data_IF_689618525504
#
_entry.id   IF_689618525504
#
_cell.length_a   1.000
_cell.length_b   1.000
_cell.length_c   1.000
_cell.angle_alpha   90.00
_cell.angle_beta   90.00
_cell.angle_gamma   90.00
#
_symmetry.space_group_name_H-M   'P 1'
#
loop_
_entity.id
_entity.type
_entity.pdbx_description
1 polymer ?
#
# COMPACT_ATOMS: atom_id res chain seq x y z
N UNK A 1 -1.88 -26.86 47.97
CA UNK A 1 -2.79 -25.42 46.95
C UNK A 1 -1.75 -25.23 45.58
N UNK A 2 -2.55 -25.65 44.33
CA UNK A 2 -1.63 -25.69 43.44
C UNK A 2 -1.74 -24.31 42.72
N UNK A 3 -0.10 -24.13 42.43
CA UNK A 3 -0.53 -22.49 41.78
C UNK A 3 -1.02 -21.99 40.75
N UNK A 4 -1.61 -21.33 40.18
CA UNK A 4 -2.67 -20.71 39.45
C UNK A 4 -1.46 -21.00 37.87
N UNK A 5 -1.66 -21.80 36.90
CA UNK A 5 -1.30 -21.94 35.62
C UNK A 5 -2.07 -20.82 35.16
N UNK A 6 -1.06 -20.14 35.34
CA UNK A 6 -1.28 -18.21 34.16
C UNK A 6 -1.55 -19.36 32.66
N UNK A 7 -2.65 -18.76 32.42
CA UNK A 7 -3.10 -19.21 31.20
C UNK A 7 -2.29 -18.41 30.31
N UNK A 8 -1.49 -18.82 29.39
CA UNK A 8 -0.33 -18.56 28.76
C UNK A 8 -1.10 -17.83 27.42
N UNK A 9 -1.45 -16.64 27.80
CA UNK A 9 -2.30 -15.58 27.00
C UNK A 9 -1.38 -16.10 25.21
N UNK A 10 -2.73 -16.74 24.63
CA UNK A 10 -1.98 -16.63 23.20
C UNK A 10 -1.03 -15.91 22.71
N UNK A 11 0.03 -15.76 22.47
CA UNK A 11 0.85 -14.77 21.59
C UNK A 11 0.93 -14.76 20.65
N UNK A 12 -0.54 -14.88 19.52
CA UNK A 12 -1.10 -13.93 18.37
C UNK A 12 -2.25 -13.51 18.78
N UNK A 13 -2.47 -12.41 18.52
CA UNK A 13 -3.28 -11.44 18.09
C UNK A 13 -4.03 -11.80 17.06
N UNK A 14 -5.58 -12.75 17.73
CA UNK A 14 -6.61 -13.10 17.01
C UNK A 14 -7.39 -12.05 16.17
N UNK A 15 -7.22 -10.84 16.53
CA UNK A 15 -8.05 -9.52 15.96
C UNK A 15 -6.98 -8.53 15.48
N UNK A 16 -7.50 -7.41 14.70
CA UNK A 16 -6.72 -5.88 14.75
C UNK A 16 -6.46 -5.48 15.52
N UNK A 17 -7.77 -5.24 16.45
CA UNK A 17 -7.77 -4.81 18.13
C UNK A 17 -7.22 -4.95 18.77
N UNK A 18 -6.72 -6.23 18.97
CA UNK A 18 -5.79 -7.19 19.84
C UNK A 18 -4.78 -6.69 19.30
N UNK A 19 -4.42 -6.94 18.51
CA UNK A 19 -3.04 -6.82 18.22
C UNK A 19 -2.28 -4.89 18.02
N UNK A 20 -3.21 -4.23 18.18
CA UNK A 20 -3.03 -2.59 18.38
C UNK A 20 -2.58 -2.65 19.42
N UNK A 21 -3.86 -3.17 20.68
CA UNK A 21 -3.98 -3.01 22.10
C UNK A 21 -2.84 -4.11 22.51
N UNK A 22 -2.21 -4.33 22.08
CA UNK A 22 -0.45 -5.38 22.43
C UNK A 22 0.68 -4.48 21.94
N UNK A 23 0.04 -3.10 21.33
CA UNK A 23 0.86 -1.74 20.84
C UNK A 23 1.60 -1.35 22.13
N UNK A 24 3.33 -0.82 22.62
CA UNK A 24 3.70 -0.94 23.14
C UNK A 24 3.48 0.82 23.50
N UNK A 25 3.23 1.25 24.99
CA UNK A 25 3.22 2.77 25.38
C UNK A 25 4.24 3.26 24.55
N UNK A 26 5.84 2.83 24.73
CA UNK A 26 6.40 3.43 23.67
C UNK A 26 6.38 3.89 22.45
N UNK A 27 5.69 2.93 21.64
CA UNK A 27 5.49 2.87 20.55
C UNK A 27 4.51 3.87 19.84
N UNK A 28 3.35 3.52 20.88
CA UNK A 28 2.30 4.74 20.85
C UNK A 28 2.67 6.12 21.29
N UNK A 29 3.38 6.52 21.95
CA UNK A 29 3.81 7.48 22.23
C UNK A 29 4.92 8.15 21.30
N UNK A 30 5.85 7.05 20.05
CA UNK A 30 6.34 7.38 19.16
C UNK A 30 5.64 8.40 17.84
N UNK A 31 4.34 7.41 18.30
CA UNK A 31 3.25 7.81 16.50
C UNK A 31 2.50 9.19 17.12
N UNK A 32 2.45 9.76 18.54
CA UNK A 32 1.95 10.46 18.76
C UNK A 32 2.76 11.81 18.67
N UNK A 33 4.14 11.47 18.89
CA UNK A 33 5.01 12.69 18.67
C UNK A 33 5.15 12.88 17.25
N UNK A 34 4.98 11.99 16.35
CA UNK A 34 4.88 12.46 15.08
C UNK A 34 3.85 13.02 14.59
N UNK A 35 2.58 12.32 14.95
CA UNK A 35 0.96 12.88 14.71
C UNK A 35 1.02 14.71 15.29
N UNK A 36 1.52 15.05 16.89
CA UNK A 36 1.79 16.39 16.58
C UNK A 36 2.46 17.30 15.76
N UNK A 37 3.79 16.69 15.40
CA UNK A 37 4.32 17.51 14.77
C UNK A 37 3.80 17.45 13.24
N UNK A 38 2.82 16.52 12.51
CA UNK A 38 1.66 16.71 11.22
C UNK A 38 0.82 17.53 11.67
N UNK A 39 0.25 17.73 12.78
CA UNK A 39 -0.67 19.28 13.19
C UNK A 39 0.00 20.87 13.01
N UNK A 40 1.03 20.22 13.94
CA UNK A 40 1.96 21.39 13.85
C UNK A 40 2.17 21.94 12.75
N UNK A 41 2.75 21.17 11.41
CA UNK A 41 3.34 21.78 10.02
C UNK A 41 1.79 21.94 9.29
N UNK A 42 1.00 21.50 9.21
CA UNK A 42 -0.36 21.38 8.98
C UNK A 42 -0.84 22.99 9.39
N UNK A 43 -1.44 23.07 11.15
CA UNK A 43 -1.59 24.45 10.86
C UNK A 43 -0.88 25.90 10.42
N UNK A 44 0.48 25.78 9.92
CA UNK A 44 1.40 26.10 9.41
C UNK A 44 1.34 26.64 7.86
N UNK A 45 0.82 25.57 7.25
CA UNK A 45 1.25 25.64 5.84
C UNK A 45 -0.57 25.49 5.60
N UNK A 46 -0.68 26.20 4.39
CA UNK A 46 -2.09 26.59 3.64
C UNK A 46 -2.33 25.57 3.15
N UNK A 47 -3.03 24.26 3.53
CA UNK A 47 -2.79 23.00 3.35
C UNK A 47 -4.50 22.69 3.07
N UNK A 48 -5.26 23.48 3.62
CA UNK A 48 -6.50 23.68 3.65
C UNK A 48 -6.90 24.06 2.20
N UNK A 49 -6.14 24.78 1.16
CA UNK A 49 -6.16 25.08 -0.05
C UNK A 49 -6.03 23.45 -1.33
N UNK A 50 -5.95 22.82 -1.05
CA UNK A 50 -5.68 20.79 -1.66
C UNK A 50 -5.46 21.29 -2.80
N UNK A 51 -4.20 21.34 -3.02
CA UNK A 51 -2.93 21.44 -4.10
C UNK A 51 -2.47 20.30 -4.09
N UNK A 52 -2.46 20.23 -5.10
CA UNK A 52 -1.10 19.63 -5.89
C UNK A 52 0.23 19.96 -5.75
N UNK A 53 0.86 19.12 -4.84
CA UNK A 53 2.25 19.22 -4.44
C UNK A 53 3.75 17.87 -4.82
N UNK A 54 4.99 18.32 -4.90
CA UNK A 54 5.60 17.30 -4.57
C UNK A 54 6.83 17.85 -3.48
N UNK A 55 6.64 16.00 -3.07
CA UNK A 55 7.70 16.54 -1.65
C UNK A 55 9.03 15.52 -2.67
N UNK A 56 10.17 16.15 -2.00
CA UNK A 56 10.88 15.31 -2.22
C UNK A 56 11.63 14.53 -1.27
N UNK A 57 11.69 13.38 -1.29
CA UNK A 57 12.28 12.18 -0.43
C UNK A 57 13.37 12.75 -0.38
N UNK A 58 14.24 12.49 1.27
CA UNK A 58 15.48 12.63 1.07
C UNK A 58 15.82 11.41 0.38
N UNK A 59 17.14 11.44 -0.53
CA UNK A 59 18.16 10.66 -1.00
C UNK A 59 18.59 9.49 0.31
N UNK A 60 18.76 8.39 -0.38
CA UNK A 60 19.29 7.42 0.48
C UNK A 60 20.31 7.53 0.92
N UNK A 61 21.20 7.53 1.99
CA UNK A 61 22.43 8.16 2.55
C UNK A 61 23.32 7.90 1.52
N UNK A 62 24.25 8.85 1.43
CA UNK A 62 25.25 9.35 1.13
C UNK A 62 26.23 8.85 1.33
N UNK A 63 26.89 7.77 0.88
CA UNK A 63 28.04 6.94 1.04
C UNK A 63 28.26 5.48 0.86
N UNK A 64 27.52 4.69 0.02
CA UNK A 64 28.08 3.79 -0.77
C UNK A 64 28.14 3.84 -2.08
N UNK A 65 29.84 2.96 -1.79
CA UNK A 65 30.34 2.55 -3.41
C UNK A 65 29.25 1.97 -4.25
N UNK A 66 28.80 2.21 -5.66
CA UNK A 66 28.15 1.94 -7.04
C UNK A 66 28.43 0.55 -6.95
N UNK A 67 26.90 -0.21 -6.68
CA UNK A 67 26.83 -1.28 -7.75
C UNK A 67 26.04 -1.00 -8.86
N UNK A 68 26.53 -0.80 -9.56
CA UNK A 68 26.12 -0.77 -11.19
C UNK A 68 24.70 -0.20 -11.59
N UNK A 69 24.06 0.54 -10.82
CA UNK A 69 23.15 1.49 -11.01
C UNK A 69 22.64 2.60 -11.04
N UNK A 70 22.54 3.29 -12.10
CA UNK A 70 22.40 4.88 -12.00
C UNK A 70 21.39 4.93 -11.30
N UNK A 71 21.21 5.75 -10.11
CA UNK A 71 20.20 6.67 -9.71
C UNK A 71 20.16 8.12 -10.29
N UNK A 72 18.91 8.74 -10.29
CA UNK A 72 18.65 9.91 -10.92
C UNK A 72 19.29 10.49 -10.04
N UNK A 73 20.37 11.40 -10.14
CA UNK A 73 20.73 12.29 -9.41
C UNK A 73 19.76 13.59 -8.76
N UNK A 74 18.76 13.82 -8.89
CA UNK A 74 17.39 14.65 -8.46
C UNK A 74 16.99 14.38 -7.11
N UNK A 75 17.14 12.60 -6.70
CA UNK A 75 16.92 11.74 -5.78
C UNK A 75 14.74 11.81 -6.24
N UNK A 76 14.75 10.82 -5.31
CA UNK A 76 12.79 10.26 -5.57
C UNK A 76 12.02 11.47 -5.45
N UNK A 77 11.19 11.57 -5.88
CA UNK A 77 9.65 12.67 -5.96
C UNK A 77 8.60 11.74 -5.43
N UNK A 78 7.86 12.26 -4.64
CA UNK A 78 6.40 11.88 -4.28
C UNK A 78 5.33 12.71 -4.92
N UNK A 79 5.38 12.78 -6.10
CA UNK A 79 4.31 13.29 -6.72
C UNK A 79 2.44 13.43 -6.54
N UNK A 80 1.97 14.05 -6.09
CA UNK A 80 0.55 13.85 -5.15
C UNK A 80 -0.59 14.60 -5.75
N UNK A 81 -1.56 14.20 -6.45
CA UNK A 81 -2.43 14.92 -6.73
C UNK A 81 -3.59 14.90 -5.32
N UNK A 82 -4.21 16.30 -5.91
CA UNK A 82 -5.09 16.45 -4.68
C UNK A 82 -6.64 15.60 -5.00
N UNK A 83 -7.18 14.94 -4.37
CA UNK A 83 -8.61 14.91 -4.44
C UNK A 83 -9.79 15.13 -4.09
N UNK A 84 -10.18 16.12 -4.56
CA UNK A 84 -11.72 16.77 -3.88
C UNK A 84 -12.30 15.10 -3.51
N UNK A 85 -12.73 15.44 -2.44
CA UNK A 85 -13.34 14.39 -1.75
C UNK A 85 -15.85 14.76 -2.63
N UNK A 86 -16.36 13.96 -2.27
CA UNK A 86 -17.43 13.83 -3.17
C UNK A 86 -18.20 12.51 -2.93
N UNK A 87 -19.33 11.99 -3.36
CA UNK A 87 -19.91 11.13 -3.76
C UNK A 87 -20.18 10.20 -5.00
N UNK A 88 -19.98 8.80 -5.08
CA UNK A 88 -19.86 8.33 -6.19
C UNK A 88 -20.35 7.00 -6.23
N UNK A 89 -20.95 6.59 -7.27
CA UNK A 89 -21.36 4.99 -7.49
C UNK A 89 -20.25 3.91 -7.50
N UNK A 90 -20.18 3.34 -6.18
CA UNK A 90 -19.03 2.14 -6.04
C UNK A 90 -19.51 1.36 -6.87
N UNK A 91 -19.08 0.31 -7.71
CA UNK A 91 -19.43 -0.98 -8.18
C UNK A 91 -19.71 -0.99 -9.56
N UNK A 92 -19.86 -2.14 -10.17
CA UNK A 92 -20.45 -1.94 -11.45
C UNK A 92 -21.59 -2.18 -11.60
N UNK A 93 -22.38 -1.67 -12.85
CA UNK A 93 -23.93 -2.40 -13.11
C UNK A 93 -24.07 -3.79 -13.22
N UNK A 94 -25.26 -4.41 -13.32
CA UNK A 94 -25.51 -5.75 -13.45
C UNK A 94 -25.08 -6.47 -15.42
N UNK A 95 -25.51 -4.97 -15.57
CA UNK A 95 -25.09 -5.30 -17.32
C UNK A 95 -23.72 -4.90 -17.81
N UNK A 96 -22.98 -4.40 -17.09
CA UNK A 96 -21.32 -3.97 -17.55
C UNK A 96 -20.45 -5.35 -18.21
N UNK A 97 -20.08 -5.23 -19.19
CA UNK A 97 -19.45 -6.44 -19.79
C UNK A 97 -18.21 -7.00 -19.25
N UNK A 98 -17.75 -7.74 -18.31
CA UNK A 98 -16.86 -8.70 -17.88
C UNK A 98 -17.30 -8.11 -16.46
N UNK A 99 -18.52 -8.03 -16.00
CA UNK A 99 -18.70 -7.59 -14.17
C UNK A 99 -18.71 -8.59 -13.59
N UNK A 100 -17.64 -8.92 -12.59
CA UNK A 100 -17.92 -10.25 -11.64
C UNK A 100 -18.96 -10.13 -11.04
N UNK A 101 -19.23 -11.32 -10.16
CA UNK A 101 -20.32 -11.34 -8.40
C UNK A 101 -20.14 -10.17 -7.91
N UNK A 102 -19.32 -10.26 -7.43
CA UNK A 102 -18.54 -9.16 -6.07
C UNK A 102 -18.47 -8.10 -6.27
N UNK A 103 -18.87 -7.16 -7.51
CA UNK A 103 -18.56 -5.89 -7.26
C UNK A 103 -19.84 -5.22 -7.63
N UNK A 104 -20.61 -5.80 -6.64
CA UNK A 104 -22.46 -5.22 -6.49
C UNK A 104 -22.18 -5.83 -5.43
N UNK A 105 -23.54 -5.63 -4.93
CA UNK A 105 -24.62 -4.03 -5.47
C UNK A 105 -24.03 -2.78 -5.43
N UNK A 106 -23.89 -2.46 -6.54
CA UNK A 106 -23.79 -0.80 -6.53
C UNK A 106 -23.87 0.51 -5.25
N UNK A 107 -23.14 0.64 -4.82
CA UNK A 107 -23.18 1.52 -3.36
C UNK A 107 -23.03 3.04 -3.70
N UNK A 108 -23.55 3.88 -3.03
CA UNK A 108 -23.49 5.11 -2.96
C UNK A 108 -22.60 5.45 -2.03
N UNK A 109 -21.06 6.14 -2.06
CA UNK A 109 -20.27 5.91 -1.53
C UNK A 109 -19.65 8.05 -1.29
N UNK A 110 -19.76 8.17 0.13
CA UNK A 110 -18.91 9.41 0.65
C UNK A 110 -17.51 9.31 0.76
N UNK A 111 -16.64 10.13 -0.32
CA UNK A 111 -15.36 9.93 -0.07
C UNK A 111 -15.00 11.09 0.69
N UNK A 112 -14.05 11.48 2.02
CA UNK A 112 -13.24 12.77 2.42
C UNK A 112 -11.97 13.00 1.51
N UNK A 113 -12.20 14.04 1.52
CA UNK A 113 -10.54 14.93 0.54
C UNK A 113 -9.74 14.55 1.26
N UNK A 114 -8.53 14.02 0.02
CA UNK A 114 -7.32 13.09 0.54
C UNK A 114 -6.05 13.65 -0.73
N UNK A 115 -5.24 13.56 -0.66
CA UNK A 115 -4.50 13.08 -1.57
C UNK A 115 -3.84 11.92 -1.92
N UNK A 116 -3.83 11.46 -3.01
CA UNK A 116 -3.40 10.14 -4.02
C UNK A 116 -1.75 10.57 -4.72
N UNK A 117 -1.07 9.51 -4.72
CA UNK A 117 0.42 9.60 -5.07
C UNK A 117 -0.23 9.82 -6.52
N UNK A 118 0.81 10.29 -7.74
CA UNK A 118 0.04 10.36 -9.34
C UNK A 118 0.19 9.22 -9.85
N UNK A 119 1.34 8.46 -9.64
CA UNK A 119 2.24 7.15 -9.82
C UNK A 119 1.98 5.89 -9.06
N UNK A 120 2.31 5.32 -9.03
CA UNK A 120 2.50 3.81 -8.46
C UNK A 120 4.15 4.20 -7.66
N UNK A 121 3.92 3.46 -6.76
CA UNK A 121 5.14 4.04 -5.97
C UNK A 121 6.61 3.30 -6.62
N UNK A 122 7.33 4.13 -7.17
CA UNK A 122 8.91 3.53 -7.77
C UNK A 122 9.75 2.82 -6.68
N UNK A 123 10.64 2.09 -7.31
CA UNK A 123 12.00 1.56 -6.93
C UNK A 123 12.68 2.58 -6.77
N UNK A 124 12.97 3.82 -7.02
CA UNK A 124 13.52 4.89 -6.89
C UNK A 124 12.97 5.45 -5.10
N UNK A 125 11.46 5.06 -4.60
CA UNK A 125 11.32 5.69 -3.38
C UNK A 125 11.27 3.79 -2.28
N UNK A 126 10.96 2.98 -3.14
CA UNK A 126 10.85 2.06 -2.21
C UNK A 126 12.59 1.07 -1.44
N UNK A 127 13.26 1.74 -2.50
CA UNK A 127 14.70 0.87 -2.34
C UNK A 127 14.96 1.20 -1.38
N UNK A 128 15.00 2.73 -1.05
CA UNK A 128 15.88 3.52 0.64
C UNK A 128 14.95 2.74 1.60
N UNK A 129 13.89 2.41 2.00
CA UNK A 129 13.18 2.01 3.15
C UNK A 129 13.63 0.16 2.82
N UNK A 130 13.78 -0.68 1.82
CA UNK A 130 14.27 -1.46 1.58
C UNK A 130 15.48 -2.22 1.78
N UNK A 131 16.55 -1.45 1.35
CA UNK A 131 17.91 -1.67 1.57
C UNK A 131 18.36 -0.98 2.77
N UNK A 132 18.37 -1.25 4.04
CA UNK A 132 18.53 -0.35 4.53
C UNK A 132 20.99 -0.89 5.62
N UNK A 133 21.03 0.15 5.95
CA UNK A 133 22.33 -0.24 6.40
C UNK A 133 22.59 -0.62 7.71
N UNK A 134 21.66 -0.99 8.19
CA UNK A 134 21.39 -1.84 9.66
C UNK A 134 20.80 -3.46 9.07
N UNK A 135 21.11 -4.01 9.89
CA UNK A 135 21.06 -5.40 9.08
C UNK A 135 19.42 -5.97 10.12
N UNK A 136 18.81 -6.80 9.39
CA UNK A 136 17.31 -6.52 10.31
C UNK A 136 17.27 -7.91 10.40
N UNK A 137 16.50 -8.33 11.25
CA UNK A 137 15.91 -9.71 12.03
C UNK A 137 14.37 -9.61 11.00
N UNK A 138 14.18 -11.37 10.89
CA UNK A 138 13.19 -11.68 10.36
C UNK A 138 11.78 -10.71 10.12
N UNK A 139 11.55 -10.08 11.29
CA UNK A 139 10.41 -9.38 11.99
C UNK A 139 10.64 -8.02 11.41
N UNK A 140 11.89 -7.90 10.88
CA UNK A 140 12.30 -6.12 10.27
C UNK A 140 12.91 -5.44 11.66
N UNK A 141 12.91 -5.72 13.00
CA UNK A 141 13.43 -5.27 13.99
C UNK A 141 15.36 -5.08 13.60
N UNK A 142 16.08 -4.01 13.94
CA UNK A 142 17.49 -3.79 14.36
C UNK A 142 17.90 -5.08 14.70
N UNK A 143 18.65 -5.91 13.70
CA UNK A 143 19.84 -7.20 14.42
C UNK A 143 20.09 -6.92 15.57
N UNK A 144 20.84 -5.57 16.03
CA UNK A 144 22.01 -5.14 17.02
C UNK A 144 21.32 -3.68 17.78
N UNK A 145 21.59 -4.12 19.14
CA UNK A 145 20.83 -3.07 20.30
C UNK A 145 21.71 -1.88 19.87
N UNK A 146 23.07 -1.98 19.50
CA UNK A 146 23.79 -0.73 19.17
C UNK A 146 23.38 0.00 18.35
N UNK A 147 22.31 -0.19 17.36
CA UNK A 147 21.64 0.59 16.38
C UNK A 147 20.44 1.27 16.99
N UNK A 148 20.17 0.81 18.01
CA UNK A 148 19.25 1.69 18.90
C UNK A 148 19.63 2.86 20.22
N UNK A 149 20.95 2.73 20.42
CA UNK A 149 21.22 3.70 21.52
C UNK A 149 21.00 5.30 21.07
N UNK A 150 21.48 5.51 19.35
CA UNK A 150 21.25 6.87 18.88
C UNK A 150 19.91 6.77 17.75
N UNK A 151 19.00 5.81 17.36
CA UNK A 151 18.21 5.73 17.06
C UNK A 151 17.53 6.87 16.08
N UNK A 152 17.13 7.57 14.98
CA UNK A 152 16.52 8.43 15.03
C UNK A 152 15.15 7.54 14.89
N UNK A 153 14.19 8.63 14.93
CA UNK A 153 12.49 7.84 15.21
C UNK A 153 12.04 6.96 13.92
N UNK A 154 13.02 7.27 12.63
CA UNK A 154 12.72 6.62 11.51
C UNK A 154 13.66 5.38 11.55
N UNK A 155 14.34 4.97 12.06
CA UNK A 155 15.38 4.12 11.88
C UNK A 155 14.92 3.15 13.02
N UNK A 156 13.98 2.95 14.00
CA UNK A 156 13.04 2.46 14.51
C UNK A 156 11.80 2.08 13.45
N UNK A 157 11.37 2.12 12.78
CA UNK A 157 10.38 1.50 11.75
C UNK A 157 10.83 0.23 11.43
N UNK A 158 10.26 -0.45 11.70
CA UNK A 158 10.08 -2.01 11.11
C UNK A 158 10.64 -1.97 9.28
N UNK A 159 12.11 -2.37 8.76
CA UNK A 159 12.00 -2.58 7.37
C UNK A 159 12.75 -3.73 6.96
N UNK A 160 12.39 -4.31 5.55
CA UNK A 160 12.95 -5.66 4.37
C UNK A 160 14.04 -6.11 4.89
N UNK A 161 14.02 -7.06 5.35
CA UNK A 161 15.09 -8.08 5.37
C UNK A 161 15.95 -8.11 3.92
N UNK A 162 17.49 -8.31 3.79
CA UNK A 162 17.90 -8.18 2.69
C UNK A 162 17.14 -9.50 1.78
N UNK A 163 16.89 -9.15 0.35
CA UNK A 163 16.04 -9.66 -0.53
C UNK A 163 17.47 -10.67 -0.56
N UNK A 164 16.63 -11.58 -1.36
CA UNK A 164 17.26 -13.32 -1.24
C UNK A 164 17.25 -13.34 -3.17
N UNK A 165 16.90 -12.27 -3.96
CA UNK A 165 17.15 -11.94 -5.43
C UNK A 165 17.05 -10.53 -5.79
N UNK A 166 17.16 -10.23 -6.82
CA UNK A 166 16.75 -9.03 -7.02
C UNK A 166 15.47 -8.97 -7.20
N UNK A 167 14.74 -7.83 -6.67
CA UNK A 167 13.29 -7.78 -6.62
C UNK A 167 12.38 -7.08 -7.86
N UNK A 168 13.87 -6.36 -9.02
CA UNK A 168 12.84 -5.72 -9.83
C UNK A 168 12.56 -6.89 -11.17
N UNK A 169 12.92 -8.15 -10.89
CA UNK A 169 13.71 -9.65 -11.27
C UNK A 169 14.28 -8.93 -13.01
N UNK A 170 14.62 -7.71 -12.82
CA UNK A 170 15.56 -7.52 -14.46
C UNK A 170 14.31 -6.87 -15.88
N UNK A 171 13.12 -6.21 -14.88
CA UNK A 171 12.26 -5.17 -15.52
C UNK A 171 12.98 -3.55 -15.25
N UNK A 172 13.63 -3.29 -14.77
CA UNK A 172 14.25 -1.88 -14.13
C UNK A 172 13.69 -1.87 -13.16
N UNK A 173 14.63 -0.12 -13.11
CA UNK A 173 14.42 0.35 -11.27
C UNK A 173 14.06 1.47 -11.68
N UNK A 174 14.90 2.29 -12.39
CA UNK A 174 14.86 3.90 -12.52
C UNK A 174 13.47 4.05 -13.27
N UNK A 175 12.35 4.50 -12.65
CA UNK A 175 11.19 5.49 -12.91
C UNK A 175 10.44 4.13 -13.08
N UNK A 176 10.41 2.98 -12.40
CA UNK A 176 9.69 1.91 -12.67
C UNK A 176 9.00 1.67 -11.45
N UNK A 177 7.92 1.55 -11.56
CA UNK A 177 6.86 0.65 -10.27
C UNK A 177 7.80 -0.39 -9.39
N UNK A 178 7.44 -0.10 -8.30
CA UNK A 178 8.01 -1.16 -7.53
C UNK A 178 7.35 -2.44 -7.25
N UNK A 179 7.34 -3.64 -7.33
CA UNK A 179 6.92 -4.80 -6.64
C UNK A 179 7.43 -5.80 -6.50
N UNK A 180 6.44 -6.78 -6.24
CA UNK A 180 6.89 -7.84 -5.18
C UNK A 180 6.64 -7.99 -3.87
N UNK A 181 6.51 -6.85 -3.11
CA UNK A 181 6.22 -6.67 -2.15
C UNK A 181 5.05 -7.35 -1.23
N UNK A 182 4.95 -7.53 -0.02
CA UNK A 182 3.60 -8.17 0.88
C UNK A 182 2.54 -6.24 1.55
N UNK A 183 1.87 -6.96 1.44
CA UNK A 183 0.59 -5.77 2.02
C UNK A 183 1.26 -5.37 3.29
N UNK A 184 1.62 -6.35 4.20
CA UNK A 184 2.76 -5.75 5.19
C UNK A 184 4.14 -4.80 5.22
N UNK A 185 4.58 -5.50 3.49
CA UNK A 185 5.85 -4.42 3.75
C UNK A 185 5.18 -3.32 3.13
N UNK A 186 4.40 -3.19 1.90
CA UNK A 186 3.70 -1.73 1.84
C UNK A 186 2.79 -0.92 2.94
N UNK A 187 2.67 -1.05 3.54
CA UNK A 187 2.08 -1.11 5.01
C UNK A 187 3.38 -0.34 5.85
N UNK A 188 4.67 -0.96 5.78
CA UNK A 188 5.63 -0.50 6.91
C UNK A 188 6.48 0.55 5.48
N UNK A 189 6.16 0.45 4.55
CA UNK A 189 6.82 1.64 3.75
C UNK A 189 5.91 2.99 3.94
N UNK A 190 4.40 2.83 4.21
CA UNK A 190 3.94 4.05 4.53
C UNK A 190 4.12 4.66 5.55
N UNK A 191 4.71 3.73 6.73
CA UNK A 191 4.91 3.71 8.15
C UNK A 191 6.64 5.11 8.13
N UNK A 192 7.45 3.99 7.49
CA UNK A 192 8.35 4.61 7.24
C UNK A 192 8.66 5.79 6.82
N UNK A 193 7.64 6.39 5.41
CA UNK A 193 7.76 8.00 4.74
C UNK A 193 6.72 8.42 5.27
N UNK A 194 6.38 8.23 6.44
CA UNK A 194 5.58 9.28 7.28
C UNK A 194 6.63 9.83 8.48
N UNK A 195 7.47 9.11 8.81
CA UNK A 195 8.72 9.32 10.04
C UNK A 195 9.32 10.38 8.99
N UNK A 196 9.97 10.39 7.60
CA UNK A 196 10.96 10.88 7.26
C UNK A 196 10.49 12.07 6.59
N UNK A 197 9.13 12.75 6.16
CA UNK A 197 8.55 13.44 5.64
C UNK A 197 7.41 14.50 6.38
N UNK A 198 7.36 13.89 7.60
CA UNK A 198 6.35 14.76 8.80
C UNK A 198 5.31 14.81 8.07
N UNK A 199 4.74 13.82 7.30
CA UNK A 199 3.05 13.80 7.11
C UNK A 199 2.73 12.77 7.26
N UNK A 200 1.07 12.12 6.91
CA UNK A 200 0.72 10.85 7.34
C UNK A 200 0.76 9.99 6.07
N UNK A 201 1.07 8.71 5.80
CA UNK A 201 0.86 8.19 4.79
C UNK A 201 0.66 6.35 4.76
N UNK A 202 -0.67 6.15 3.73
CA UNK A 202 -1.05 5.00 3.70
C UNK A 202 -1.27 4.55 2.65
N UNK A 203 -1.73 3.01 2.60
CA UNK A 203 -2.30 2.58 1.22
C UNK A 203 -3.70 3.45 0.98
N UNK A 204 -4.53 3.01 -0.20
CA UNK A 204 -5.66 3.62 -0.09
C UNK A 204 -6.96 2.91 0.26
N UNK A 205 -7.89 3.02 0.66
CA UNK A 205 -9.13 2.03 1.11
C UNK A 205 -9.19 1.81 -0.34
N UNK A 206 -10.32 0.90 -0.92
CA UNK A 206 -10.39 0.19 -2.03
C UNK A 206 -11.76 1.26 -2.20
N UNK A 207 -12.46 1.54 -1.46
CA UNK A 207 -13.42 2.85 -1.69
C UNK A 207 -12.45 4.21 -2.56
N UNK A 208 -11.48 4.88 -1.88
CA UNK A 208 -10.50 5.43 -2.18
C UNK A 208 -10.16 5.57 -3.61
N UNK A 209 -9.82 4.17 -3.77
CA UNK A 209 -9.24 3.85 -5.28
C UNK A 209 -9.80 3.84 -6.44
N UNK A 210 -10.82 3.54 -6.08
CA UNK A 210 -11.51 3.22 -7.47
C UNK A 210 -12.46 4.68 -7.33
N UNK A 211 -12.85 5.54 -6.64
CA UNK A 211 -13.06 7.03 -6.44
C UNK A 211 -12.08 7.79 -7.72
N UNK A 212 -11.14 7.68 -7.32
CA UNK A 212 -9.89 8.13 -7.87
C UNK A 212 -9.96 7.69 -9.32
N UNK A 213 -9.93 6.16 -9.34
CA UNK A 213 -9.87 5.58 -10.43
C UNK A 213 -10.77 6.06 -11.58
N UNK A 214 -12.02 6.12 -11.13
CA UNK A 214 -12.99 6.92 -12.14
C UNK A 214 -12.81 8.02 -12.41
N UNK A 215 -12.72 9.13 -11.44
CA UNK A 215 -12.09 10.27 -11.94
C UNK A 215 -13.39 11.26 -12.08
N UNK A 216 -14.82 10.82 -11.66
CA UNK A 216 -15.94 10.89 -11.99
C UNK A 216 -16.59 10.77 -13.77
N UNK A 217 -15.99 9.75 -13.99
CA UNK A 217 -16.63 8.79 -15.04
C UNK A 217 -17.46 7.46 -14.13
N UNK A 218 -18.71 6.75 -15.19
CA UNK A 218 -19.20 5.83 -14.91
C UNK A 218 -19.58 4.67 -15.57
N UNK A 219 -18.79 4.82 -16.45
CA UNK A 219 -18.37 3.49 -16.98
C UNK A 219 -17.21 2.62 -16.67
N UNK A 220 -16.75 1.63 -17.70
CA UNK A 220 -15.80 0.56 -16.72
C UNK A 220 -14.26 0.96 -16.86
N UNK A 221 -14.14 2.08 -17.61
CA UNK A 221 -12.88 2.88 -17.64
C UNK A 221 -13.00 4.25 -17.38
N UNK A 222 -12.19 4.85 -17.13
CA UNK A 222 -12.16 6.53 -16.97
C UNK A 222 -11.74 7.10 -18.41
N UNK A 223 -11.81 6.85 -19.38
CA UNK A 223 -11.97 6.78 -20.52
C UNK A 223 -13.02 5.98 -21.51
N UNK A 224 -13.53 6.64 -22.56
CA UNK A 224 -14.17 5.58 -23.44
C UNK A 224 -13.61 4.56 -23.97
N UNK A 225 -14.03 3.48 -23.80
CA UNK A 225 -13.31 1.90 -24.06
C UNK A 225 -12.73 1.56 -25.39
N UNK A 226 -13.00 2.41 -26.05
CA UNK A 226 -12.01 2.75 -27.45
C UNK A 226 -10.72 3.04 -27.40
N UNK A 227 -10.52 3.79 -26.25
CA UNK A 227 -9.50 4.94 -26.01
C UNK A 227 -8.42 4.23 -24.68
N UNK A 228 -9.12 2.73 -24.66
CA UNK A 228 -7.97 2.38 -23.42
C UNK A 228 -6.87 2.00 -23.40
N UNK A 229 -6.45 2.22 -24.65
CA UNK A 229 -4.46 1.73 -25.18
C UNK A 229 -3.78 3.31 -24.84
N UNK A 230 -4.75 4.06 -24.76
CA UNK A 230 -4.25 5.81 -24.44
C UNK A 230 -3.85 5.92 -23.31
N UNK A 231 -4.48 5.55 -22.15
CA UNK A 231 -4.78 5.66 -20.92
C UNK A 231 -3.95 4.71 -19.92
N UNK A 232 -4.13 3.18 -20.93
CA UNK A 232 -3.42 1.73 -20.17
C UNK A 232 -1.83 1.16 -20.46
N UNK A 233 -1.62 0.63 -19.65
CA UNK A 233 -0.28 -0.04 -19.98
C UNK A 233 -0.84 -1.61 -19.96
N UNK A 234 -1.09 -1.96 -21.34
CA UNK A 234 -1.40 -3.53 -21.59
C UNK A 234 -0.93 -4.25 -22.14
N UNK A 235 -0.83 -5.91 -22.60
CA UNK A 235 -0.13 -6.75 -23.26
C UNK A 235 -0.67 -7.86 -23.38
N UNK A 236 -2.25 -6.94 -24.11
CA UNK A 236 -3.23 -8.33 -24.17
C UNK A 236 -3.11 -9.65 -25.04
N UNK A 237 -1.73 -9.43 -25.98
CA UNK A 237 -1.22 -10.71 -26.76
C UNK A 237 0.19 -11.08 -25.79
N UNK A 238 0.29 -10.60 -24.40
CA UNK A 238 1.72 -11.94 -23.67
C UNK A 238 2.68 -11.93 -24.02
N UNK A 239 2.70 -10.81 -25.75
CA UNK A 239 4.23 -10.99 -26.62
C UNK A 239 5.39 -10.32 -25.98
N UNK A 240 4.98 -8.83 -24.86
CA UNK A 240 6.32 -8.50 -24.22
C UNK A 240 6.40 -8.62 -22.75
N UNK A 241 7.71 -8.45 -22.41
CA UNK A 241 8.30 -9.19 -21.10
C UNK A 241 8.46 -7.81 -20.37
N UNK A 242 6.71 -7.66 -19.52
CA UNK A 242 6.90 -6.59 -17.97
C UNK A 242 6.60 -5.61 -18.81
N UNK A 243 6.02 -4.69 -17.35
CA UNK A 243 5.81 -3.66 -16.72
C UNK A 243 6.74 -2.42 -17.48
N UNK A 244 5.97 -1.26 -17.61
CA UNK A 244 6.95 0.42 -18.16
C UNK A 244 7.01 0.98 -17.06
N UNK A 245 7.60 2.22 -17.47
CA UNK A 245 8.21 3.21 -16.64
C UNK A 245 6.50 3.83 -16.17
N UNK A 246 6.47 4.65 -14.76
CA UNK A 246 5.23 5.03 -14.56
C UNK A 246 5.11 6.04 -15.54
N UNK A 247 3.67 6.53 -15.95
CA UNK A 247 3.75 7.70 -16.72
C UNK A 247 3.90 7.94 -18.40
N UNK A 248 3.49 6.55 -18.69
CA UNK A 248 4.07 6.43 -20.23
C UNK A 248 3.24 6.69 -20.84
N UNK A 249 1.58 6.53 -20.23
CA UNK A 249 0.58 6.54 -20.90
C UNK A 249 -0.42 7.52 -20.15
N UNK A 250 -1.33 8.65 -21.07
CA UNK A 250 -2.19 9.72 -20.61
C UNK A 250 -3.15 9.39 -19.11
N UNK A 251 -2.92 10.87 -18.16
CA UNK A 251 -3.56 10.42 -17.50
C UNK A 251 -5.69 9.88 -17.41
N UNK A 252 -5.86 9.71 -16.08
CA UNK A 252 -7.39 9.87 -16.23
C UNK A 252 -7.69 11.59 -16.06
N UNK A 253 -9.22 12.04 -16.12
CA UNK A 253 -9.68 13.02 -15.75
C UNK A 253 -8.85 13.98 -14.52
N UNK A 254 -8.70 13.48 -13.37
CA UNK A 254 -7.87 13.95 -12.36
C UNK A 254 -6.43 14.05 -12.62
N UNK A 255 -5.93 14.00 -13.45
CA UNK A 255 -3.99 13.45 -13.59
C UNK A 255 -3.62 12.65 -13.02
N UNK A 256 -4.35 11.63 -12.56
CA UNK A 256 -3.48 10.49 -12.02
C UNK A 256 -3.51 9.77 -12.97
N UNK A 257 -1.80 8.93 -13.32
CA UNK A 257 -1.74 7.89 -14.25
C UNK A 257 -1.63 6.08 -13.66
N UNK A 258 -1.64 5.43 -14.72
CA UNK A 258 -1.96 4.18 -14.45
C UNK A 258 -2.73 3.39 -13.56
N UNK A 259 -3.67 4.02 -13.80
CA UNK A 259 -4.86 3.44 -12.95
C UNK A 259 -5.90 2.45 -13.46
N UNK A 260 -5.36 1.98 -14.91
CA UNK A 260 -5.97 1.06 -15.64
C UNK A 260 -4.41 0.09 -16.40
N UNK A 261 -3.81 -1.31 -15.51
CA UNK A 261 -2.56 -1.97 -15.84
C UNK A 261 -1.34 -1.54 -15.02
N UNK A 262 -0.10 -1.83 -15.75
CA UNK A 262 0.67 -1.28 -15.64
C UNK A 262 1.13 -2.66 -14.07
N UNK A 263 0.72 -2.33 -13.00
CA UNK A 263 1.00 -2.84 -12.04
C UNK A 263 -0.66 -3.11 -11.45
N UNK A 264 -0.87 -4.11 -10.76
CA UNK A 264 -1.82 -3.91 -9.83
C UNK A 264 -1.60 -3.04 -8.54
N UNK A 265 -2.18 -3.05 -7.51
CA UNK A 265 -2.01 -2.51 -6.68
C UNK A 265 -2.39 -2.65 -5.49
N UNK A 266 -2.17 -2.26 -4.05
CA UNK A 266 -2.76 -3.21 -3.15
C UNK A 266 -3.39 -2.00 -2.88
N UNK A 267 -4.57 -2.21 -1.81
CA UNK A 267 -5.46 -1.54 -0.86
C UNK A 267 -5.78 -1.87 0.79
N UNK A 268 -5.66 -1.29 1.31
CA UNK A 268 -5.80 -1.13 2.43
C UNK A 268 -6.79 -2.17 3.05
N UNK A 269 -8.09 -2.52 2.49
CA UNK A 269 -9.10 -3.73 2.56
C UNK A 269 -8.76 -5.17 2.96
N UNK A 270 -9.57 -5.56 3.54
CA UNK A 270 -9.42 -7.09 3.45
C UNK A 270 -10.62 -7.33 2.42
N UNK A 271 -10.18 -8.05 1.49
CA UNK A 271 -10.79 -8.38 0.39
C UNK A 271 -12.20 -9.50 1.07
N UNK A 272 -13.60 -8.96 0.61
CA UNK A 272 -14.96 -9.60 1.00
C UNK A 272 -16.25 -10.06 -0.22
N UNK A 273 -16.62 -11.01 -0.62
CA UNK A 273 -16.86 -10.87 -1.74
C UNK A 273 -18.37 -10.69 -1.44
N UNK A 274 -18.55 -10.15 -0.52
CA UNK A 274 -20.34 -9.66 0.35
C UNK A 274 -19.85 -8.31 0.92
N UNK A 275 -18.53 -7.76 0.76
CA UNK A 275 -18.25 -6.49 1.06
C UNK A 275 -19.32 -5.15 0.66
N UNK A 276 -19.94 -5.30 0.01
CA UNK A 276 -20.78 -3.71 -0.46
C UNK A 276 -22.23 -4.34 -0.37
N UNK A 277 -22.66 -5.48 0.18
CA UNK A 277 -23.85 -5.70 1.36
C UNK A 277 -24.07 -6.09 2.51
N UNK A 278 -22.31 -5.56 3.20
CA UNK A 278 -22.58 -5.17 4.44
C UNK A 278 -22.14 -4.02 5.04
N UNK A 279 -21.86 -3.24 4.29
CA UNK A 279 -22.03 -1.62 4.48
C UNK A 279 -23.37 -1.11 4.61
N UNK A 280 -23.37 -0.57 5.95
CA UNK A 280 -24.69 0.37 6.20
C UNK A 280 -24.62 1.86 5.86
N UNK A 281 -25.87 2.59 5.59
CA UNK A 281 -25.95 3.69 5.87
C UNK A 281 -26.11 3.76 4.17
N UNK A 282 -26.54 5.00 3.29
CA UNK A 282 -26.92 5.90 1.96
C UNK A 282 -26.57 7.88 1.97
N UNK A 283 -25.60 8.24 1.71
CA UNK A 283 -24.14 7.08 1.42
C UNK A 283 -23.48 6.65 2.60
N UNK A 284 -22.59 5.92 2.26
CA UNK A 284 -21.46 4.79 3.40
C UNK A 284 -20.70 5.94 3.06
N UNK A 285 -20.24 6.56 4.45
CA UNK A 285 -19.09 7.66 3.97
C UNK A 285 -17.96 6.48 4.33
N UNK A 286 -16.46 6.98 3.83
CA UNK A 286 -15.22 6.42 3.95
C UNK A 286 -15.27 5.11 4.25
N UNK A 287 -15.70 4.07 3.85
CA UNK A 287 -16.08 2.85 4.35
C UNK A 287 -14.45 1.83 3.83
N UNK A 288 -14.25 1.09 5.12
CA UNK A 288 -13.12 0.48 4.48
C UNK A 288 -13.64 -1.12 5.25
N UNK A 289 -13.45 -2.00 4.98
CA UNK A 289 -13.65 -3.58 4.81
C UNK A 289 -12.47 -3.99 5.89
N UNK A 290 -12.44 -3.75 7.28
CA UNK A 290 -11.35 -3.42 8.36
C UNK A 290 -10.51 -4.98 7.86
N UNK A 291 -9.52 -5.47 7.85
CA UNK A 291 -8.74 -6.48 8.00
C UNK A 291 -8.78 -7.36 9.23
N UNK A 292 -9.06 -8.59 9.39
CA UNK A 292 -9.61 -9.80 10.44
C UNK A 292 -8.62 -11.15 9.89
N UNK A 293 -8.14 -11.00 8.72
CA UNK A 293 -6.78 -12.04 8.59
C UNK A 293 -5.80 -11.87 7.80
N UNK A 294 -4.63 -12.36 7.21
CA UNK A 294 -3.67 -12.30 6.51
C UNK A 294 -4.17 -11.84 5.15
N UNK A 295 -4.55 -13.19 4.44
CA UNK A 295 -5.49 -12.72 3.20
C UNK A 295 -6.84 -13.55 3.03
N UNK A 296 -7.87 -13.11 2.31
CA UNK A 296 -6.90 -12.24 1.21
C UNK A 296 -7.49 -10.78 1.48
N UNK A 297 -6.01 -9.88 0.60
CA UNK A 297 -6.20 -8.68 0.42
C UNK A 297 -6.77 -7.71 -0.58
N UNK A 298 -7.33 -6.93 -0.51
CA UNK A 298 -8.08 -6.22 -2.10
C UNK A 298 -6.71 -5.79 -2.70
N UNK A 299 -6.47 -6.26 -3.80
CA UNK A 299 -5.75 -5.73 -5.07
C UNK A 299 -6.62 -4.75 -6.34
N UNK A 300 -6.10 -3.79 -6.89
CA UNK A 300 -7.15 -3.15 -7.86
C UNK A 300 -6.59 -2.86 -9.43
N UNK A 301 -6.52 -2.30 -10.10
CA UNK A 301 -5.82 -2.19 -11.70
C UNK A 301 -5.98 -2.71 -12.65
N UNK A 302 -5.33 -3.94 -11.96
CA UNK A 302 -5.24 -5.10 -13.67
C UNK A 302 -3.62 -4.81 -13.61
N UNK A 303 -2.79 -5.62 -14.18
CA UNK A 303 -1.65 -5.01 -14.38
C UNK A 303 -1.30 -5.30 -16.18
N UNK A 304 -0.14 -5.14 -16.05
CA UNK A 304 0.43 -5.43 -18.04
C UNK A 304 0.02 -6.72 -18.66
N UNK A 305 0.11 -7.70 -17.58
CA UNK A 305 -0.10 -9.08 -18.08
C UNK A 305 -1.77 -9.53 -18.10
N UNK A 306 -2.73 -8.66 -17.71
CA UNK A 306 -4.19 -8.96 -17.71
C UNK A 306 -4.49 -8.51 -19.30
N UNK A 307 -5.70 -9.46 -19.38
CA UNK A 307 -6.83 -8.93 -20.21
C UNK A 307 -7.48 -7.88 -19.91
N UNK A 308 -7.78 -7.01 -20.91
CA UNK A 308 -8.55 -5.29 -20.89
C UNK A 308 -9.67 -5.78 -19.33
N UNK A 309 -10.65 -6.53 -19.56
CA UNK A 309 -11.67 -6.73 -18.80
C UNK A 309 -11.69 -6.93 -17.10
N UNK A 310 -9.97 -7.08 -16.81
CA UNK A 310 -9.64 -7.14 -15.54
C UNK A 310 -8.94 -5.54 -15.32
N UNK A 311 -8.58 -4.62 -16.12
CA UNK A 311 -8.27 -3.45 -15.79
C UNK A 311 -9.49 -2.34 -15.91
N UNK A 312 -10.71 -2.85 -15.34
CA UNK A 312 -12.00 -2.13 -15.58
C UNK A 312 -11.83 -1.38 -13.80
N UNK A 313 -12.50 -0.28 -13.82
CA UNK A 313 -12.36 0.33 -12.30
C UNK A 313 -13.34 -0.23 -11.34
N UNK A 314 -14.04 -1.03 -11.50
CA UNK A 314 -15.19 -1.73 -10.38
C UNK A 314 -14.08 -3.25 -10.40
N UNK A 315 -13.16 -3.48 -11.06
CA UNK A 315 -12.80 -5.06 -10.62
C UNK A 315 -11.65 -5.22 -9.54
N UNK A 316 -12.02 -6.32 -9.07
CA UNK A 316 -11.72 -6.64 -7.11
C UNK A 316 -10.91 -8.15 -7.42
N UNK A 317 -9.57 -7.48 -6.71
CA UNK A 317 -8.72 -9.29 -6.93
C UNK A 317 -8.32 -9.53 -5.77
N UNK A 318 -8.68 -10.84 -5.12
CA UNK A 318 -8.08 -10.97 -4.19
C UNK A 318 -7.22 -11.43 -3.93
N UNK A 319 -5.93 -10.96 -2.77
CA UNK A 319 -4.43 -11.93 -2.92
C UNK A 319 -4.86 -13.34 -2.30
N UNK A 320 -3.92 -13.98 -2.61
CA UNK A 320 -3.69 -15.52 -2.66
C UNK A 320 -2.38 -15.51 -2.09
N UNK A 321 -2.52 -16.82 -1.23
CA UNK A 321 -1.37 -17.21 -0.25
C UNK A 321 -0.33 -17.57 -1.02
N UNK A 322 -1.12 -18.57 -1.88
CA UNK A 322 0.44 -18.86 -3.25
C UNK A 322 1.25 -18.35 -3.79
N UNK A 323 1.27 -16.60 -3.52
CA UNK A 323 1.82 -15.91 -4.49
C UNK A 323 3.48 -15.68 -3.56
N UNK A 324 3.66 -16.02 -2.70
CA UNK A 324 4.85 -16.75 -1.87
C UNK A 324 5.31 -17.66 -1.55
N UNK A 325 4.93 -18.52 -2.56
CA UNK A 325 5.13 -20.21 -2.55
C UNK A 325 6.53 -20.70 -2.67
N UNK A 326 7.10 -20.22 -3.96
CA UNK A 326 8.52 -20.33 -4.20
C UNK A 326 9.39 -19.53 -3.51
N UNK A 327 9.27 -18.54 -2.18
CA UNK A 327 10.23 -18.17 -1.56
C UNK A 327 10.85 -19.21 -0.61
N UNK A 328 11.82 -19.64 -0.91
CA UNK A 328 13.05 -20.01 -0.70
C UNK A 328 13.23 -20.56 0.81
N UNK A 329 12.92 -19.14 1.65
CA UNK A 329 13.16 -19.18 3.04
C UNK A 329 12.53 -20.14 3.88
N UNK A 330 12.70 -20.54 5.29
CA UNK A 330 12.23 -20.86 6.50
C UNK A 330 12.16 -20.09 7.74
N UNK A 331 10.89 -19.69 8.33
CA UNK A 331 9.78 -19.33 7.33
C UNK A 331 9.91 -18.41 6.53
N UNK A 332 8.81 -18.21 5.56
CA UNK A 332 8.92 -17.37 4.09
C UNK A 332 8.99 -16.25 4.91
N UNK A 333 8.97 -15.56 3.46
CA UNK A 333 9.47 -13.55 4.29
C UNK A 333 8.47 -13.05 4.25
N UNK A 334 8.41 -11.89 5.34
CA UNK A 334 6.95 -11.23 5.74
C UNK A 334 7.63 -10.13 4.77
N UNK A 335 8.32 -10.14 3.80
CA UNK A 335 8.25 -8.76 3.32
C UNK A 335 7.96 -8.85 1.61
N UNK A 336 8.24 -9.96 0.93
CA UNK A 336 8.59 -10.53 -0.57
C UNK A 336 7.70 -11.04 -1.27
N UNK A 337 6.71 -11.15 -2.22
CA UNK A 337 6.42 -12.19 -2.84
C UNK A 337 7.21 -12.32 -4.05
N UNK A 338 7.15 -13.84 -4.26
CA UNK A 338 8.16 -14.74 -5.03
C UNK A 338 6.95 -15.01 -6.57
N UNK A 339 6.04 -15.02 -6.29
CA UNK A 339 4.92 -15.08 -7.54
C UNK A 339 4.41 -14.14 -8.03
N UNK A 340 4.05 -12.76 -7.24
CA UNK A 340 3.37 -11.53 -7.50
C UNK A 340 4.03 -11.01 -8.62
N UNK A 341 4.74 -10.76 -9.64
CA UNK A 341 5.56 -9.75 -10.24
C UNK A 341 4.86 -8.53 -11.00
N UNK A 342 3.63 -8.90 -10.51
CA UNK A 342 2.49 -7.92 -11.63
C UNK A 342 1.89 -6.54 -10.48
N UNK A 343 2.32 -7.20 -9.03
CA UNK A 343 1.79 -6.20 -8.01
C UNK A 343 2.70 -5.35 -7.33
N UNK A 344 2.40 -3.97 -7.05
CA UNK A 344 2.83 -3.00 -6.43
C UNK A 344 1.71 -2.08 -5.88
N UNK A 345 2.21 -1.05 -5.71
CA UNK A 345 1.17 -0.10 -5.01
C UNK A 345 1.44 1.26 -4.95
N UNK A 346 0.22 2.14 -4.97
CA UNK A 346 0.68 3.76 -4.39
C UNK A 346 0.13 3.98 -2.71
N UNK A 347 0.68 5.18 -2.76
CA UNK A 347 0.35 5.59 -1.22
C UNK A 347 -0.55 6.89 -1.41
N UNK A 348 -1.61 7.24 -0.07
CA UNK A 348 -2.37 8.79 0.11
C UNK A 348 -2.22 8.63 1.64
N UNK A 349 -2.30 10.30 1.47
CA UNK A 349 -2.11 11.02 2.48
C UNK A 349 -4.06 11.62 2.38
N UNK A 350 -4.89 11.09 3.49
CA UNK A 350 -5.66 11.69 4.32
C UNK A 350 -5.53 13.39 4.27
N UNK A 351 -6.66 14.53 4.25
CA UNK A 351 -6.36 15.65 4.76
C UNK A 351 -6.59 15.93 6.13
N UNK A 352 -7.81 15.07 6.41
CA UNK A 352 -7.58 15.32 8.04
C UNK A 352 -6.83 14.38 8.80
N UNK A 353 -5.85 14.54 9.69
CA UNK A 353 -4.76 13.77 10.51
C UNK A 353 -5.88 13.04 11.34
N UNK A 354 -5.20 11.53 11.03
CA UNK A 354 -6.24 10.43 11.96
C UNK A 354 -5.20 10.60 13.25
N UNK A 355 -6.23 9.90 13.92
CA UNK A 355 -5.51 9.44 15.71
C UNK A 355 -4.59 8.61 15.38
N UNK A 356 -4.46 8.35 16.29
CA UNK A 356 -2.94 7.40 17.05
C UNK A 356 -3.06 6.05 16.69
N UNK A 357 -4.33 5.83 17.09
CA UNK A 357 -4.88 4.39 16.79
C UNK A 357 -5.34 4.09 15.40
N UNK A 358 -6.01 4.69 14.57
CA UNK A 358 -5.69 4.89 13.37
C UNK A 358 -4.63 4.71 12.34
N UNK A 359 -3.79 5.84 12.79
CA UNK A 359 -2.51 5.54 12.46
C UNK A 359 -1.36 4.01 12.53
N UNK A 360 -2.07 3.69 13.93
CA UNK A 360 -1.34 2.57 14.24
C UNK A 360 -1.94 1.38 13.49
N UNK A 361 -3.28 1.40 13.34
CA UNK A 361 -4.28 0.23 12.32
C UNK A 361 -3.21 0.26 11.00
N UNK A 362 -3.37 1.78 10.43
CA UNK A 362 -3.29 1.43 8.84
C UNK A 362 -1.72 0.80 8.57
N UNK A 363 -0.63 1.28 9.92
CA UNK A 363 0.68 0.69 9.55
C UNK A 363 0.82 -1.27 10.19
N UNK A 364 0.11 -1.78 10.87
CA UNK A 364 0.01 -3.09 11.89
C UNK A 364 -1.44 -3.80 11.38
N UNK A 365 -2.21 -3.82 10.46
CA UNK A 365 -3.35 -4.42 9.89
C UNK A 365 -2.88 -6.04 9.31
N UNK A 366 -1.38 -6.72 8.96
CA UNK A 366 -1.29 -7.73 8.37
C UNK A 366 -0.86 -8.55 8.98
N UNK A 367 -0.97 -9.05 10.06
CA UNK A 367 -0.86 -10.26 11.67
C UNK A 367 -1.14 -11.20 12.17
N UNK A 368 -2.32 -11.18 11.24
CA UNK A 368 -3.57 -12.20 11.61
C UNK A 368 -3.77 -13.59 11.64
N UNK A 369 -2.49 -14.43 11.24
CA UNK A 369 -3.13 -15.75 11.64
C UNK A 369 -1.85 -16.81 11.04
N UNK A 370 -0.19 -16.18 12.31
CA UNK A 370 0.97 -16.35 11.54
C UNK A 370 0.92 -17.61 12.73
N UNK A 371 0.40 -17.89 13.47
CA UNK A 371 0.69 -19.19 14.54
C UNK A 371 0.98 -20.30 13.83
N UNK A 372 0.29 -20.87 12.78
CA UNK A 372 0.95 -22.64 12.60
C UNK A 372 2.06 -22.63 11.62
N UNK A 373 2.32 -21.44 11.20
CA UNK A 373 3.57 -21.34 9.82
C UNK A 373 4.51 -20.65 10.65
N UNK A 374 4.85 -20.13 11.56
CA UNK A 374 5.54 -19.40 12.27
C UNK A 374 6.24 -19.58 13.90
N UNK A 375 6.02 -20.61 14.40
CA UNK A 375 5.74 -20.79 15.68
C UNK A 375 7.18 -19.97 16.67
N UNK A 376 8.38 -19.56 16.25
CA UNK A 376 9.24 -19.51 16.70
C UNK A 376 10.31 -17.83 16.14
N UNK A 377 9.49 -17.02 16.11
CA UNK A 377 9.64 -15.57 15.19
C UNK A 377 9.12 -15.33 16.70
N UNK A 378 10.48 -14.60 17.57
CA UNK A 378 9.73 -13.36 18.57
C UNK A 378 9.29 -12.43 17.51
N UNK A 379 8.45 -11.71 18.37
CA UNK A 379 7.60 -10.94 17.90
C UNK A 379 7.98 -9.55 17.44
#
# INVERSE_FOLDING_TARGET
>A
MNPAVAQSVDPYPTSTDEAIARISDEERARVAALRERILESTAKTEEAAMNDYIIPVPKAVEGRQRYRWSYPESGARLDMVAIRGGEFLMGSPPDEPGRDKDEGPQVRVKISPFWMARFETTWNLYEPFMITNVARNKDGSPAYSQHLKNAEPVDLVSSPTTPYTEMSFGMGTDGFPAICMTHHAANKFCEWLSFQTGHFYRLPTEAEWEYACRAGTTGPYSCPTEELERVAVLDPEQVRLGYEKIGTKKPNPWGLHDMHGNVMEWCLDQYRGDAYQRWKGDPIVDPLARPETRHPRVARGGSWYDPEEELRSARRIPSEANWQIQDPQKPRSLWYLSDAHWLGFRVVRPLAVPSVDEMLFAWNNSFLDEAEERPNLPR
#
